data_IF_220826594885
#
_entry.id   IF_220826594885
#
_cell.length_a   1.000
_cell.length_b   1.000
_cell.length_c   1.000
_cell.angle_alpha   90.00
_cell.angle_beta   90.00
_cell.angle_gamma   90.00
#
_symmetry.space_group_name_H-M   'P 1'
#
loop_
_entity.id
_entity.type
_entity.pdbx_description
1 polymer ?
#
# COMPACT_ATOMS: atom_id res chain seq x y z
N UNK A 1 -18.87 -8.29 -18.19
CA UNK A 1 -20.22 -7.46 -18.10
C UNK A 1 -19.52 -6.05 -17.75
N UNK A 2 -18.43 -5.89 -16.83
CA UNK A 2 -17.52 -5.03 -16.76
C UNK A 2 -16.46 -4.90 -17.78
N UNK A 3 -15.84 -5.59 -18.53
CA UNK A 3 -15.14 -5.31 -19.57
C UNK A 3 -15.58 -4.18 -20.74
N UNK A 4 -16.94 -4.27 -21.21
CA UNK A 4 -18.33 -3.15 -21.79
C UNK A 4 -17.82 -1.87 -20.80
N UNK A 5 -17.53 -1.72 -19.78
CA UNK A 5 -17.91 -0.44 -19.07
C UNK A 5 -16.20 0.24 -18.97
N UNK A 6 -15.08 -0.63 -19.22
CA UNK A 6 -13.77 0.10 -18.64
C UNK A 6 -13.62 1.57 -19.57
N UNK A 7 -13.74 1.10 -21.07
CA UNK A 7 -13.79 2.26 -21.56
C UNK A 7 -14.13 3.82 -21.07
N UNK A 8 -15.46 3.37 -20.84
CA UNK A 8 -16.34 4.73 -20.29
C UNK A 8 -15.99 5.34 -18.84
N UNK A 9 -15.26 4.57 -17.71
CA UNK A 9 -14.91 4.40 -16.56
C UNK A 9 -13.59 4.97 -16.70
N UNK A 10 -13.08 4.51 -17.96
CA UNK A 10 -11.27 5.18 -17.88
C UNK A 10 -11.37 7.06 -18.75
N UNK A 11 -12.68 6.52 -19.75
CA UNK A 11 -12.75 8.02 -20.08
C UNK A 11 -13.34 9.35 -19.02
N UNK A 12 -13.78 8.76 -18.26
CA UNK A 12 -14.49 9.71 -17.18
C UNK A 12 -13.76 9.91 -16.28
N UNK A 13 -12.84 9.13 -16.11
CA UNK A 13 -11.65 9.16 -15.04
C UNK A 13 -10.79 10.57 -15.28
N UNK A 14 -10.27 9.75 -16.62
CA UNK A 14 -9.43 10.85 -17.59
C UNK A 14 -9.51 12.19 -18.07
N UNK A 15 -11.11 12.20 -18.22
CA UNK A 15 -11.92 13.75 -18.58
C UNK A 15 -12.03 14.65 -17.26
N UNK A 16 -12.88 13.77 -16.29
CA UNK A 16 -14.04 14.60 -15.80
C UNK A 16 -12.82 14.67 -14.27
N UNK A 17 -11.74 13.80 -13.84
CA UNK A 17 -11.49 13.74 -12.75
C UNK A 17 -12.29 13.72 -11.28
N UNK A 18 -13.13 13.10 -11.44
CA UNK A 18 -14.34 12.98 -10.65
C UNK A 18 -14.00 12.58 -8.81
N UNK A 19 -14.44 13.32 -7.95
CA UNK A 19 -14.69 13.27 -6.90
C UNK A 19 -14.44 11.97 -6.57
N UNK A 20 -13.96 10.88 -5.30
CA UNK A 20 -13.88 9.38 -5.02
C UNK A 20 -15.17 8.86 -4.86
N UNK A 21 -15.86 9.47 -4.03
CA UNK A 21 -17.01 9.68 -3.02
C UNK A 21 -18.61 9.40 -4.43
N UNK A 22 -18.31 10.51 -5.44
CA UNK A 22 -19.45 10.34 -6.90
C UNK A 22 -18.67 9.50 -7.70
N UNK A 23 -17.50 8.74 -7.73
CA UNK A 23 -17.33 8.02 -8.77
C UNK A 23 -17.68 6.39 -8.10
N UNK A 24 -17.28 6.22 -6.69
CA UNK A 24 -17.57 5.31 -5.88
C UNK A 24 -19.25 4.56 -6.19
N UNK A 25 -20.08 5.54 -5.86
CA UNK A 25 -21.51 5.66 -6.42
C UNK A 25 -21.63 5.51 -7.28
N UNK A 26 -21.61 5.91 -8.82
CA UNK A 26 -21.81 5.38 -9.67
C UNK A 26 -20.62 3.82 -10.12
N UNK A 27 -19.96 3.90 -9.65
CA UNK A 27 -18.94 2.28 -9.72
C UNK A 27 -18.57 1.49 -8.80
N UNK A 28 -19.70 0.96 -7.72
CA UNK A 28 -19.78 0.77 -6.47
C UNK A 28 -18.70 -0.77 -6.97
N UNK A 29 -18.80 -1.48 -8.07
CA UNK A 29 -18.12 -2.88 -8.06
C UNK A 29 -16.84 -2.98 -8.27
N UNK A 30 -16.37 -1.60 -8.80
CA UNK A 30 -15.06 -1.70 -8.71
C UNK A 30 -14.06 -1.15 -7.87
N UNK A 31 -14.60 -1.08 -6.32
CA UNK A 31 -14.46 -0.76 -4.76
C UNK A 31 -13.91 -2.38 -4.29
N UNK A 32 -14.53 -3.54 -5.48
CA UNK A 32 -14.50 -4.89 -4.64
C UNK A 32 -13.13 -5.41 -5.26
N UNK A 33 -12.07 -5.86 -3.83
CA UNK A 33 -11.05 -6.63 -4.23
C UNK A 33 -10.83 -7.38 -5.99
N UNK A 34 -11.34 -7.99 -6.42
CA UNK A 34 -11.56 -8.74 -7.48
C UNK A 34 -11.63 -7.67 -8.71
N UNK A 35 -12.36 -6.75 -8.55
CA UNK A 35 -12.31 -5.51 -9.80
C UNK A 35 -11.03 -4.97 -9.50
N UNK A 36 -10.53 -4.69 -8.28
CA UNK A 36 -9.48 -4.00 -8.45
C UNK A 36 -8.11 -4.67 -8.87
N UNK A 37 -8.04 -5.91 -9.04
CA UNK A 37 -6.89 -6.75 -9.18
C UNK A 37 -6.90 -7.05 -10.79
N UNK A 38 -8.34 -6.97 -11.30
CA UNK A 38 -8.89 -7.21 -12.54
C UNK A 38 -8.31 -5.62 -13.59
N UNK A 39 -8.69 -4.75 -12.71
CA UNK A 39 -8.69 -3.53 -13.63
C UNK A 39 -7.01 -3.17 -13.19
N UNK A 40 -6.35 -3.30 -12.31
CA UNK A 40 -4.49 -3.58 -12.14
C UNK A 40 -4.22 -4.46 -13.42
N UNK A 41 -4.45 -5.60 -13.62
CA UNK A 41 -3.88 -6.33 -14.45
C UNK A 41 -4.08 -5.73 -16.00
N UNK A 42 -5.89 -5.20 -16.29
CA UNK A 42 -5.81 -4.75 -17.81
C UNK A 42 -4.83 -3.54 -18.09
N UNK A 43 -4.69 -2.31 -16.80
CA UNK A 43 -3.32 -1.47 -17.06
C UNK A 43 -2.24 -2.07 -17.42
N UNK A 44 -1.64 -3.05 -16.66
CA UNK A 44 -0.37 -3.01 -16.08
C UNK A 44 -0.08 -4.47 -17.12
N UNK A 45 -1.01 -5.69 -17.06
CA UNK A 45 -0.88 -6.78 -17.72
C UNK A 45 0.01 -7.77 -16.25
N UNK A 46 -0.13 -7.44 -15.50
CA UNK A 46 0.48 -8.21 -14.36
C UNK A 46 -0.84 -8.37 -13.38
N UNK A 47 -0.97 -9.40 -12.99
CA UNK A 47 -1.45 -10.19 -11.68
C UNK A 47 -1.35 -9.26 -10.61
N UNK A 48 -1.89 -8.88 -9.94
CA UNK A 48 -1.75 -7.65 -8.52
C UNK A 48 -0.95 -8.65 -7.35
N UNK A 49 -2.41 -9.37 -6.80
CA UNK A 49 -2.45 -9.39 -5.28
C UNK A 49 -1.00 -10.84 -5.13
N UNK A 50 -0.79 -11.70 -6.29
CA UNK A 50 -0.29 -12.82 -6.44
C UNK A 50 1.21 -12.14 -6.70
N UNK A 51 1.01 -11.41 -7.42
CA UNK A 51 2.82 -10.61 -8.26
C UNK A 51 3.52 -9.79 -6.12
N UNK A 52 2.50 -9.07 -5.83
CA UNK A 52 2.66 -8.54 -4.95
C UNK A 52 3.20 -8.75 -3.48
N UNK A 53 2.15 -10.50 -3.20
CA UNK A 53 3.01 -11.30 -1.82
C UNK A 53 3.96 -11.76 -2.30
N UNK A 54 3.89 -12.80 -3.42
CA UNK A 54 4.71 -13.27 -3.97
C UNK A 54 6.86 -12.50 -3.06
N UNK A 55 6.56 -11.40 -4.41
CA UNK A 55 7.85 -10.57 -4.37
C UNK A 55 8.02 -10.02 -2.73
N UNK A 56 7.21 -9.49 -1.65
CA UNK A 56 7.29 -9.20 -0.88
C UNK A 56 7.66 -10.15 -0.08
N UNK A 57 7.11 -11.71 0.08
CA UNK A 57 7.71 -12.84 0.62
C UNK A 57 9.23 -13.14 0.49
N UNK A 58 9.51 -13.17 -0.90
CA UNK A 58 10.71 -13.42 -1.54
C UNK A 58 11.54 -12.32 -1.20
N UNK A 59 11.34 -11.24 -1.11
CA UNK A 59 12.78 -10.40 -0.48
C UNK A 59 12.77 -9.77 1.11
N UNK A 60 11.68 -10.42 1.65
CA UNK A 60 11.70 -10.44 3.18
C UNK A 60 13.08 -10.54 3.94
N UNK A 61 13.51 -11.88 3.76
CA UNK A 61 14.55 -12.31 4.15
C UNK A 61 15.77 -11.22 4.53
N UNK A 62 15.81 -10.76 3.01
CA UNK A 62 17.30 -9.72 2.76
C UNK A 62 16.97 -8.21 3.27
N UNK A 63 15.95 -7.91 3.46
CA UNK A 63 14.84 -6.89 3.68
C UNK A 63 15.10 -6.80 5.14
N UNK A 64 14.94 -7.61 5.95
CA UNK A 64 15.17 -7.91 7.43
C UNK A 64 16.34 -7.36 7.72
N UNK A 65 17.82 -8.20 7.06
CA UNK A 65 18.84 -8.03 7.01
C UNK A 65 19.27 -6.63 7.26
N UNK A 66 18.88 -5.77 5.90
CA UNK A 66 19.24 -4.60 5.23
C UNK A 66 18.53 -3.66 6.83
N UNK A 67 17.07 -4.27 7.27
CA UNK A 67 16.68 -3.26 8.20
C UNK A 67 17.57 -3.85 9.40
N UNK A 68 17.57 -4.76 9.82
CA UNK A 68 18.91 -4.95 11.37
C UNK A 68 20.31 -4.12 10.92
N UNK A 69 20.84 -4.51 10.12
CA UNK A 69 22.38 -3.49 9.68
C UNK A 69 22.15 -2.04 9.41
N UNK A 70 20.72 -1.26 10.26
CA UNK A 70 20.43 -0.21 9.42
C UNK A 70 20.89 0.85 11.16
N UNK A 71 21.81 1.50 11.21
CA UNK A 71 21.99 2.21 12.10
C UNK A 71 21.12 3.72 12.17
N UNK A 72 22.20 4.68 13.21
CA UNK A 72 21.63 5.94 13.26
C UNK A 72 19.97 6.15 13.96
N UNK A 73 19.60 7.24 13.64
CA UNK A 73 18.03 8.16 13.79
C UNK A 73 17.13 7.05 12.88
N UNK A 74 17.36 6.79 11.97
CA UNK A 74 16.37 5.64 10.74
C UNK A 74 16.42 4.30 11.51
N UNK A 75 17.62 4.13 11.54
CA UNK A 75 18.09 2.57 12.17
C UNK A 75 17.05 2.38 13.78
N UNK A 76 17.40 3.38 14.43
CA UNK A 76 16.62 3.15 15.95
C UNK A 76 15.09 3.09 15.77
N UNK A 77 14.46 3.40 15.15
CA UNK A 77 13.07 3.20 14.48
C UNK A 77 12.98 1.93 13.75
N UNK A 78 13.63 2.19 12.86
CA UNK A 78 13.02 0.44 12.29
C UNK A 78 13.12 -0.52 13.59
N UNK A 79 14.25 -0.50 14.59
CA UNK A 79 14.63 -1.57 15.57
C UNK A 79 13.23 -1.33 16.22
N UNK A 80 12.84 -0.04 16.52
CA UNK A 80 11.72 -0.09 17.47
C UNK A 80 10.10 -0.33 16.83
N UNK A 81 10.10 -0.79 15.79
CA UNK A 81 9.08 -1.47 14.68
C UNK A 81 9.27 -3.38 14.51
N UNK A 82 10.84 -3.57 14.12
CA UNK A 82 10.85 -4.99 14.86
C UNK A 82 11.46 -5.44 16.05
N UNK A 83 10.68 -4.82 17.25
CA UNK A 83 11.02 -5.27 18.65
C UNK A 83 9.48 -6.43 18.40
N UNK A 84 8.35 -5.97 17.53
CA UNK A 84 7.30 -6.61 17.39
C UNK A 84 7.24 -8.43 17.01
N UNK A 85 8.17 -8.68 16.31
CA UNK A 85 8.44 -9.75 15.79
C UNK A 85 9.47 -10.44 16.83
N UNK A 86 10.20 -9.75 17.14
CA UNK A 86 11.30 -10.34 18.52
C UNK A 86 10.72 -10.68 19.66
N UNK A 87 9.27 -9.99 20.06
CA UNK A 87 8.64 -10.15 21.25
C UNK A 87 7.03 -11.49 21.02
N UNK A 88 6.81 -11.51 19.87
CA UNK A 88 6.40 -12.86 19.24
C UNK A 88 7.01 -14.08 18.32
N UNK A 89 7.72 -14.65 18.94
CA UNK A 89 8.41 -15.54 18.11
C UNK A 89 7.33 -16.38 17.45
N UNK A 90 6.08 -16.55 17.56
CA UNK A 90 4.91 -17.48 16.61
C UNK A 90 4.77 -16.38 15.78
N UNK A 91 5.17 -15.44 15.25
CA UNK A 91 4.43 -14.22 14.58
C UNK A 91 4.09 -14.69 13.25
N UNK A 92 3.08 -14.17 12.81
CA UNK A 92 2.03 -15.22 11.46
C UNK A 92 2.90 -13.99 10.27
N UNK A 93 2.56 -14.69 9.07
CA UNK A 93 3.22 -14.20 7.72
C UNK A 93 2.50 -13.35 7.69
N UNK A 94 1.30 -12.61 8.17
CA UNK A 94 0.50 -11.60 8.02
C UNK A 94 1.35 -10.61 9.03
N UNK A 95 1.69 -10.74 10.18
CA UNK A 95 2.73 -9.55 11.40
C UNK A 95 4.22 -9.52 10.27
N UNK A 96 4.81 -10.54 9.82
CA UNK A 96 5.79 -10.32 9.45
C UNK A 96 6.22 -9.85 8.01
N UNK A 97 5.06 -10.05 7.32
CA UNK A 97 4.66 -8.74 5.77
C UNK A 97 4.28 -7.18 6.74
N UNK A 98 3.45 -7.30 7.42
CA UNK A 98 3.11 -6.07 8.52
C UNK A 98 4.40 -5.04 8.37
N UNK A 99 5.65 -5.85 9.19
CA UNK A 99 6.51 -5.23 10.22
C UNK A 99 7.49 -5.35 8.93
N UNK A 100 7.49 -5.68 7.88
CA UNK A 100 8.42 -5.56 6.88
C UNK A 100 8.12 -4.39 6.12
N UNK A 101 6.62 -4.20 5.64
CA UNK A 101 6.16 -2.71 5.24
C UNK A 101 6.50 -1.81 5.86
N UNK A 102 6.32 -1.32 7.56
CA UNK A 102 6.38 -0.55 8.28
C UNK A 102 8.03 -0.07 8.11
N UNK A 103 8.64 -0.89 8.40
CA UNK A 103 9.93 -1.18 8.39
C UNK A 103 10.85 -0.65 6.94
N UNK A 104 9.99 -0.80 5.18
CA UNK A 104 10.40 -0.20 4.50
C UNK A 104 9.81 1.59 4.23
N UNK A 105 9.28 1.99 4.69
CA UNK A 105 8.88 2.91 4.64
C UNK A 105 9.78 3.75 5.57
N UNK A 106 9.77 3.46 6.45
CA UNK A 106 11.03 4.35 7.18
C UNK A 106 12.76 4.01 6.89
N UNK A 107 12.93 2.91 5.75
CA UNK A 107 14.24 2.43 5.33
C UNK A 107 14.19 3.84 3.98
N UNK A 108 13.12 3.68 3.49
CA UNK A 108 13.05 4.89 2.57
C UNK A 108 12.62 6.27 2.67
N UNK A 109 13.11 6.35 3.94
CA UNK A 109 13.18 7.76 4.74
C UNK A 109 12.28 8.80 4.48
N UNK A 110 11.08 7.92 4.84
CA UNK A 110 9.77 8.43 4.83
C UNK A 110 9.12 7.94 6.32
N UNK A 111 7.73 8.25 6.47
CA UNK A 111 7.22 8.12 7.65
C UNK A 111 6.12 7.11 7.90
N UNK A 112 6.26 5.93 8.46
CA UNK A 112 4.69 4.91 8.66
C UNK A 112 3.86 5.74 8.98
N UNK A 113 3.09 6.57 9.85
CA UNK A 113 2.37 7.10 10.01
C UNK A 113 1.89 8.05 9.26
N UNK A 114 2.82 7.99 8.11
CA UNK A 114 1.84 9.04 6.87
C UNK A 114 0.74 8.18 5.52
N UNK A 115 1.38 6.54 5.99
CA UNK A 115 0.62 5.73 5.72
C UNK A 115 -0.52 5.18 6.23
N UNK A 116 0.22 4.35 7.33
CA UNK A 116 -0.54 3.56 8.10
C UNK A 116 -1.12 4.26 9.17
N UNK A 117 -2.21 4.50 10.50
CA UNK A 117 -2.64 4.80 11.36
C UNK A 117 -3.22 3.65 12.02
N UNK A 118 -2.65 3.60 13.25
CA UNK A 118 -3.17 2.16 14.17
C UNK A 118 -3.96 2.79 15.14
N UNK A 119 -5.30 2.46 15.74
CA UNK A 119 -6.01 2.61 16.78
C UNK A 119 -6.75 1.92 17.75
N UNK A 120 -6.39 1.77 18.90
CA UNK A 120 -6.71 0.82 19.62
C UNK A 120 -7.64 1.01 20.79
N UNK A 121 -9.15 0.67 20.51
CA UNK A 121 -10.09 0.95 21.58
C UNK A 121 -10.67 1.89 21.37
N UNK A 122 -10.94 1.78 20.05
CA UNK A 122 -11.62 2.92 18.87
C UNK A 122 -12.82 2.33 18.13
N UNK A 123 -14.17 2.41 17.64
CA UNK A 123 -14.90 1.94 17.05
C UNK A 123 -14.38 2.56 15.34
N UNK A 124 -14.76 1.76 14.39
CA UNK A 124 -13.91 2.19 13.47
C UNK A 124 -14.62 3.23 12.67
N UNK A 125 -16.14 3.24 13.08
CA UNK A 125 -16.90 4.73 12.20
C UNK A 125 -16.13 6.13 12.97
N UNK A 126 -15.44 6.09 14.55
CA UNK A 126 -15.27 7.08 15.10
C UNK A 126 -13.53 7.35 14.07
N UNK A 127 -12.58 6.30 13.86
CA UNK A 127 -11.39 6.42 13.12
C UNK A 127 -11.67 6.33 11.85
N UNK A 128 -12.25 6.29 10.91
CA UNK A 128 -13.18 7.03 9.61
C UNK A 128 -13.19 8.55 9.77
N UNK A 129 -14.31 8.87 10.66
CA UNK A 129 -14.30 10.16 10.68
C UNK A 129 -13.24 10.98 10.93
N UNK A 130 -11.83 10.32 11.68
CA UNK A 130 -10.77 11.27 12.05
C UNK A 130 -10.45 11.86 10.47
N UNK A 131 -10.14 10.32 9.72
CA UNK A 131 -9.13 10.39 8.38
C UNK A 131 -9.87 11.02 7.30
N UNK A 132 -10.81 11.78 7.40
CA UNK A 132 -11.87 12.61 6.34
C UNK A 132 -10.63 13.42 5.70
N UNK A 133 -9.82 14.06 6.27
CA UNK A 133 -9.04 15.27 6.04
C UNK A 133 -7.63 14.82 5.18
N UNK A 134 -7.63 13.43 5.37
CA UNK A 134 -6.58 12.42 4.73
C UNK A 134 -6.82 12.33 3.27
N UNK A 135 -5.64 12.29 2.32
CA UNK A 135 -6.26 12.33 0.87
C UNK A 135 -5.43 10.39 0.58
N UNK A 136 -4.91 10.02 1.36
CA UNK A 136 -4.63 8.42 1.25
C UNK A 136 -4.44 8.16 2.54
N UNK A 137 -4.71 7.15 3.10
CA UNK A 137 -4.34 6.71 4.23
C UNK A 137 -4.80 5.03 4.62
N UNK A 138 -4.05 4.40 5.18
CA UNK A 138 -4.50 2.93 5.56
C UNK A 138 -5.30 2.95 7.19
N UNK A 139 -6.12 2.44 7.69
CA UNK A 139 -6.57 2.17 9.05
C UNK A 139 -6.04 0.84 9.44
N UNK A 140 -5.89 0.74 10.91
CA UNK A 140 -5.80 -0.52 11.84
C UNK A 140 -6.64 -0.09 13.01
N UNK A 141 -7.34 -0.75 12.96
CA UNK A 141 -8.57 -0.69 14.15
C UNK A 141 -8.59 -1.64 14.62
N UNK A 142 -8.76 -2.02 16.19
CA UNK A 142 -8.15 -3.02 16.52
C UNK A 142 -9.53 -3.62 17.70
N UNK A 143 -10.59 -2.81 17.51
CA UNK A 143 -12.04 -2.46 18.16
C UNK A 143 -13.19 -2.82 17.52
N UNK A 144 -13.47 -3.18 15.98
CA UNK A 144 -13.02 -4.90 15.51
C UNK A 144 -11.65 -4.66 15.36
N UNK A 145 -11.05 -5.33 14.96
CA UNK A 145 -9.86 -6.03 14.16
C UNK A 145 -10.01 -5.73 12.67
N UNK A 146 -9.94 -4.34 12.24
CA UNK A 146 -10.88 -4.10 10.89
C UNK A 146 -9.12 -3.30 10.21
N UNK A 147 -9.08 -3.77 9.02
CA UNK A 147 -8.33 -2.68 7.83
C UNK A 147 -8.34 -2.39 7.07
N UNK A 148 -8.41 -1.20 6.93
CA UNK A 148 -9.51 -0.45 5.60
C UNK A 148 -8.49 0.72 5.16
N UNK A 149 -8.99 0.83 4.14
CA UNK A 149 -8.59 2.13 3.17
C UNK A 149 -9.30 3.85 2.68
N UNK A 150 -8.82 4.30 3.30
CA UNK A 150 -9.13 6.25 3.03
C UNK A 150 -8.47 6.54 1.66
N UNK A 151 -9.62 6.99 0.77
CA UNK A 151 -8.90 7.84 -0.47
C UNK A 151 -9.81 9.04 0.10
N UNK A 152 -9.29 10.40 -0.14
CA UNK A 152 -10.22 11.55 -0.42
C UNK A 152 -11.26 11.48 1.18
N UNK A 153 -10.69 11.20 2.11
CA UNK A 153 -11.23 11.59 3.31
C UNK A 153 -12.41 10.25 3.13
N UNK A 154 -12.58 9.62 2.37
CA UNK A 154 -14.02 8.38 1.80
C UNK A 154 -13.04 7.38 2.37
N UNK A 155 -14.13 6.29 3.13
CA UNK A 155 -13.61 4.71 3.40
C UNK A 155 -13.73 3.97 2.18
N UNK A 156 -12.73 3.63 1.37
CA UNK A 156 -13.06 2.98 -0.06
C UNK A 156 -12.95 1.61 0.32
N UNK A 157 -12.45 0.76 1.04
CA UNK A 157 -12.35 -0.90 1.33
C UNK A 157 -12.39 -0.68 2.77
N UNK A 158 -12.72 -1.66 3.05
CA UNK A 158 -12.91 -2.24 4.55
C UNK A 158 -12.79 -3.44 4.51
N UNK A 159 -12.52 -3.91 5.84
CA UNK A 159 -12.39 -5.63 6.30
C UNK A 159 -11.52 -6.22 5.11
N UNK A 160 -10.53 -5.78 4.90
CA UNK A 160 -8.87 -6.60 4.68
C UNK A 160 -8.45 -7.30 5.18
N UNK A 161 -8.28 -7.68 6.17
CA UNK A 161 -7.95 -8.91 7.19
C UNK A 161 -5.99 -8.21 7.55
N UNK A 162 -5.57 -7.41 6.55
CA UNK A 162 -4.24 -7.11 7.21
C UNK A 162 -3.48 -6.31 6.47
N UNK A 163 -2.72 -5.75 6.84
CA UNK A 163 -2.01 -4.37 6.43
C UNK A 163 -1.68 -4.98 4.91
N UNK A 164 -0.67 -5.87 4.70
CA UNK A 164 -0.08 -6.50 3.61
C UNK A 164 -0.86 -6.41 1.78
N UNK A 165 -2.32 -6.72 2.11
CA UNK A 165 -3.26 -6.51 1.66
C UNK A 165 -3.56 -5.33 1.02
N UNK A 166 -3.77 -4.29 1.79
CA UNK A 166 -4.36 -2.98 2.15
C UNK A 166 -3.40 -2.42 1.21
N UNK A 167 -1.90 -2.23 1.50
CA UNK A 167 -1.06 -1.64 0.83
C UNK A 167 -0.91 -2.15 -0.64
N UNK A 168 -1.35 -3.54 -1.21
CA UNK A 168 -1.08 -3.73 -2.65
C UNK A 168 -2.21 -3.75 -2.96
N UNK A 169 -3.83 -3.23 -2.79
CA UNK A 169 -5.12 -2.97 -3.18
C UNK A 169 -4.96 -1.45 -3.30
N UNK A 170 -3.73 -0.53 -2.36
CA UNK A 170 -3.82 0.64 -2.45
C UNK A 170 -3.48 1.03 -3.72
N UNK A 171 -2.09 0.23 -4.10
CA UNK A 171 -1.34 0.33 -5.22
C UNK A 171 -2.21 -0.21 -6.28
N UNK A 172 -3.07 -1.33 -6.22
CA UNK A 172 -4.20 -1.48 -6.98
C UNK A 172 -5.36 -0.46 -7.85
N UNK A 173 -5.45 0.40 -6.63
CA UNK A 173 -6.86 1.87 -6.68
C UNK A 173 -5.75 3.05 -7.45
N UNK A 174 -4.49 3.01 -6.83
CA UNK A 174 -3.97 4.37 -7.44
C UNK A 174 -3.75 3.97 -9.24
N UNK A 175 -3.89 2.80 -9.54
CA UNK A 175 -3.92 2.87 -11.31
C UNK A 175 -5.63 2.28 -11.92
N UNK A 176 -6.65 1.92 -11.11
CA UNK A 176 -7.95 2.09 -10.86
C UNK A 176 -8.37 3.62 -11.59
N UNK A 177 -8.09 4.35 -10.50
CA UNK A 177 -8.61 5.46 -10.33
C UNK A 177 -7.58 6.70 -10.85
N UNK A 178 -6.53 6.47 -11.87
CA UNK A 178 -5.45 7.02 -12.45
C UNK A 178 -4.87 8.36 -11.39
N UNK A 179 -5.00 8.02 -10.03
CA UNK A 179 -4.26 8.58 -8.60
C UNK A 179 -2.99 8.90 -8.51
N UNK A 180 -2.13 9.88 -8.51
CA UNK A 180 -1.12 10.10 -7.98
C UNK A 180 -0.24 9.76 -7.17
N UNK A 181 0.58 9.23 -7.03
CA UNK A 181 1.18 8.87 -5.73
C UNK A 181 1.18 9.75 -4.72
N UNK A 182 1.16 9.42 -3.36
CA UNK A 182 1.23 10.25 -2.32
C UNK A 182 2.72 11.08 -1.77
N UNK A 183 2.86 12.39 -2.35
CA UNK A 183 4.37 13.14 -2.53
C UNK A 183 5.47 12.79 -1.19
N UNK A 184 4.72 12.74 0.19
CA UNK A 184 5.22 11.66 1.33
C UNK A 184 6.09 10.65 1.37
N UNK A 185 4.87 9.89 0.68
CA UNK A 185 5.50 8.17 0.45
C UNK A 185 5.92 7.73 -1.30
N UNK A 186 6.35 9.14 -2.08
CA UNK A 186 6.62 8.63 -3.38
C UNK A 186 7.92 7.23 -3.45
N UNK A 187 8.78 7.11 -2.35
CA UNK A 187 9.82 6.28 -2.60
C UNK A 187 9.14 4.45 -2.28
N UNK A 188 8.54 5.13 -1.36
CA UNK A 188 7.49 3.30 -1.12
C UNK A 188 7.04 3.19 -2.15
N UNK A 189 6.21 3.78 -2.76
CA UNK A 189 5.09 3.69 -3.80
C UNK A 189 6.07 3.03 -4.97
N UNK A 190 7.15 4.14 -5.22
CA UNK A 190 8.11 3.41 -6.44
C UNK A 190 8.66 2.02 -5.86
N UNK A 191 9.28 1.58 -4.60
CA UNK A 191 9.54 0.33 -4.36
C UNK A 191 8.41 -0.77 -4.69
N UNK A 192 6.82 -0.55 -3.92
CA UNK A 192 5.53 -0.95 -4.09
C UNK A 192 5.73 -1.50 -6.03
N UNK A 193 5.81 -0.46 -6.92
CA UNK A 193 5.87 -0.55 -8.52
C UNK A 193 6.66 -1.40 -9.01
N UNK A 194 7.82 -0.66 -8.40
CA UNK A 194 9.07 -1.47 -9.22
C UNK A 194 8.98 -2.79 -8.66
N UNK A 195 9.61 -2.95 -7.59
CA UNK A 195 9.89 -4.21 -6.91
C UNK A 195 9.25 -5.31 -6.49
N UNK A 196 7.91 -4.71 -5.66
CA UNK A 196 6.40 -5.57 -5.87
C UNK A 196 6.12 -6.51 -6.80
N UNK A 197 5.37 -4.83 -7.85
CA UNK A 197 4.70 -5.83 -9.30
C UNK A 197 5.74 -5.64 -10.78
N UNK A 198 7.19 -5.53 -10.42
CA UNK A 198 8.29 -5.28 -11.46
C UNK A 198 7.03 -4.25 -12.31
N UNK A 199 6.71 -3.23 -12.52
CA UNK A 199 6.34 -2.40 -13.79
C UNK A 199 7.63 -1.31 -13.26
N UNK A 200 8.70 -1.99 -14.45
CA UNK A 200 9.59 -0.88 -14.84
C UNK A 200 8.94 0.37 -15.70
N UNK A 201 8.87 1.46 -15.38
CA UNK A 201 8.27 2.79 -16.32
C UNK A 201 9.43 3.29 -16.96
N UNK A 202 9.43 3.59 -18.19
CA UNK A 202 10.15 4.83 -18.79
C UNK A 202 10.69 6.04 -18.23
N UNK A 203 9.92 6.61 -17.50
CA UNK A 203 9.78 7.83 -16.53
C UNK A 203 8.48 7.52 -15.93
N UNK A 204 9.09 8.37 -14.27
CA UNK A 204 10.34 8.78 -14.61
C UNK A 204 11.44 8.34 -14.14
N UNK A 205 12.53 8.02 -14.50
CA UNK A 205 13.96 7.18 -14.01
C UNK A 205 13.81 6.50 -12.27
N UNK A 206 14.39 5.43 -11.95
CA UNK A 206 14.46 5.08 -10.98
C UNK A 206 14.89 5.78 -10.16
N UNK A 207 14.48 6.44 -8.73
CA UNK A 207 15.10 7.41 -7.59
C UNK A 207 16.79 6.53 -7.47
N UNK A 208 17.54 7.28 -6.92
CA UNK A 208 18.81 6.52 -6.43
C UNK A 208 18.26 5.75 -4.70
N UNK A 209 17.69 6.43 -4.30
CA UNK A 209 17.16 5.44 -3.36
C UNK A 209 16.92 4.10 -3.72
N UNK A 210 15.94 3.87 -4.76
CA UNK A 210 15.37 2.35 -4.71
C UNK A 210 16.29 1.90 -5.60
N UNK A 211 17.31 2.57 -6.99
CA UNK A 211 18.47 1.85 -6.99
C UNK A 211 19.60 1.08 -6.05
N UNK A 212 19.89 2.14 -4.75
CA UNK A 212 20.89 1.52 -4.00
C UNK A 212 19.83 0.70 -2.97
N UNK A 213 18.39 0.49 -2.68
CA UNK A 213 17.88 -0.59 -2.65
C UNK A 213 17.99 -1.43 -2.97
N UNK A 214 17.55 -2.16 -4.32
CA UNK A 214 17.90 -2.85 -5.53
C UNK A 214 19.12 -3.39 -5.33
N UNK A 215 19.89 -2.99 -5.46
CA UNK A 215 21.62 -2.95 -5.60
C UNK A 215 21.72 -3.86 -4.17
N UNK A 216 21.51 -3.64 -2.99
CA UNK A 216 21.70 -4.62 -1.73
C UNK A 216 20.52 -5.78 -1.74
N UNK A 217 19.90 -5.71 -2.70
CA UNK A 217 18.92 -6.84 -2.11
C UNK A 217 19.34 -7.77 -3.39
N UNK A 218 20.57 -7.30 -4.36
CA UNK A 218 20.31 -8.55 -5.26
C UNK A 218 22.01 -8.62 -4.99
N UNK A 219 22.58 -8.26 -4.10
CA UNK A 219 24.23 -8.50 -3.27
C UNK A 219 24.10 -9.48 -2.50
#
# INVERSE_FOLDING_TARGET
MMSKTYSWRRQELVAKSPQVEDFKERWPALFQPFQINEEFQRCTTVPLESTFMFQLDRYTPKLLELFNAKGGAVGQRIKALLKALIQDPCATVCKTREVTLRCLIEYMGERGEELISEHEGEPEVEVQQRLVMHSMKLYVAHEPDAVGIIIEGMPVLADMGNVARACCLLLGLTYALNLQYPAKLAKTFEVFQRLFVGLDTLQPKPSSRYISLKNKLLA
#
